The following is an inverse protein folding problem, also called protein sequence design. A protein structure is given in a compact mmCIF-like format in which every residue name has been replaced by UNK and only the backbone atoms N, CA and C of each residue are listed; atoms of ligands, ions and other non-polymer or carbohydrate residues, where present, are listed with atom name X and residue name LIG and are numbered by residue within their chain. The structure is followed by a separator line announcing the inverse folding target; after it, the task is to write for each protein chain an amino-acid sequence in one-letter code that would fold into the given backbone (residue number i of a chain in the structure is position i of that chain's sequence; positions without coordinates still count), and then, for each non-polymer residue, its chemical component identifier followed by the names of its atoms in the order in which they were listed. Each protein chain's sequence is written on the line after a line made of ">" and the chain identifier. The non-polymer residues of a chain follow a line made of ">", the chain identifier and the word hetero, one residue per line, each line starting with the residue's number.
data_IF_953481288459
#
_entry.id   IF_953481288459
#
_cell.length_a   1.000
_cell.length_b   1.000
_cell.length_c   1.000
_cell.angle_alpha   90.00
_cell.angle_beta   90.00
_cell.angle_gamma   90.00
#
_symmetry.space_group_name_H-M   'P 1'
#
loop_
_entity.id
_entity.type
_entity.pdbx_description
1 polymer ?
#
# COMPACT_ATOMS: atom_id res chain seq x y z
N UNK A 1 -10.44 16.94 6.69
CA UNK A 1 -10.68 15.33 7.19
C UNK A 1 -10.88 15.62 8.70
N UNK A 2 -11.92 14.81 8.62
CA UNK A 2 -11.85 14.83 10.53
C UNK A 2 -11.15 13.57 11.03
N UNK A 3 -10.68 13.38 12.03
CA UNK A 3 -10.15 12.04 13.00
C UNK A 3 -10.50 12.31 14.24
N UNK A 4 -10.92 11.12 14.32
CA UNK A 4 -11.73 10.86 16.47
C UNK A 4 -10.89 9.99 16.51
N UNK A 5 -10.61 10.48 17.59
CA UNK A 5 -9.68 9.30 18.38
C UNK A 5 -10.70 8.31 19.62
N UNK A 6 -10.65 7.01 19.10
CA UNK A 6 -12.28 6.34 19.34
C UNK A 6 -11.95 6.04 21.04
N UNK A 7 -10.92 5.65 21.96
CA UNK A 7 -10.83 5.38 23.61
C UNK A 7 -11.58 7.00 24.15
N UNK A 8 -11.30 8.36 23.41
CA UNK A 8 -12.31 9.29 24.31
C UNK A 8 -13.53 9.64 23.44
N UNK A 9 -13.53 9.20 21.99
CA UNK A 9 -15.42 9.73 21.55
C UNK A 9 -14.86 11.04 20.92
N UNK A 10 -13.57 11.88 21.04
CA UNK A 10 -13.41 12.85 20.88
C UNK A 10 -12.76 13.78 19.21
N UNK A 11 -13.27 14.32 18.72
CA UNK A 11 -12.74 14.53 17.29
C UNK A 11 -11.53 15.42 17.68
N UNK A 12 -10.53 15.70 16.93
CA UNK A 12 -9.56 16.51 16.30
C UNK A 12 -10.00 17.44 16.23
N UNK A 13 -9.78 18.84 16.99
CA UNK A 13 -10.45 20.30 16.35
C UNK A 13 -9.39 20.53 15.03
N UNK A 14 -10.07 21.36 13.87
CA UNK A 14 -9.20 21.71 12.73
C UNK A 14 -8.14 22.50 13.80
N UNK A 15 -8.41 23.31 14.38
CA UNK A 15 -7.79 24.70 15.08
C UNK A 15 -6.46 23.83 15.34
N UNK A 16 -6.22 22.51 15.91
CA UNK A 16 -4.86 22.06 16.60
C UNK A 16 -4.09 20.80 15.31
N UNK A 17 -4.99 21.08 14.21
CA UNK A 17 -4.71 20.24 12.77
C UNK A 17 -3.43 20.65 12.24
N UNK A 18 -2.46 20.53 12.80
CA UNK A 18 -1.52 21.21 11.37
C UNK A 18 -1.21 20.75 9.89
N UNK A 19 -1.69 19.45 10.01
CA UNK A 19 -1.65 18.30 8.46
C UNK A 19 -2.00 17.33 8.80
N UNK A 20 -2.89 16.65 7.52
CA UNK A 20 -3.11 15.22 7.71
C UNK A 20 -3.01 15.25 6.07
N UNK A 21 -2.38 13.95 6.16
CA UNK A 21 -2.38 12.93 4.74
C UNK A 21 -3.42 11.55 5.21
N UNK A 22 -4.10 11.39 4.57
CA UNK A 22 -4.74 9.90 4.28
C UNK A 22 -4.27 9.45 3.14
N UNK A 23 -3.44 8.29 3.44
CA UNK A 23 -2.99 7.78 2.03
C UNK A 23 -3.61 6.35 1.68
N UNK A 24 -3.34 5.85 0.44
CA UNK A 24 -3.63 4.65 -0.28
C UNK A 24 -2.46 4.36 -1.06
N UNK A 25 -2.48 2.98 -1.18
CA UNK A 25 -1.36 2.48 -2.41
C UNK A 25 -1.82 1.34 -2.52
N UNK A 26 -1.07 0.62 -3.62
CA UNK A 26 -1.49 -1.00 -4.17
C UNK A 26 -0.39 -1.52 -3.34
N UNK A 27 -0.38 -1.79 -2.01
CA UNK A 27 0.46 -2.50 -1.51
C UNK A 27 0.06 -3.41 -0.19
N UNK A 28 0.77 -4.13 0.50
CA UNK A 28 0.55 -5.33 1.54
C UNK A 28 -0.33 -4.40 2.80
N UNK A 29 -0.23 -3.29 3.27
CA UNK A 29 -0.97 -2.53 4.24
C UNK A 29 -1.34 -1.30 3.23
N UNK A 30 -2.70 -1.18 2.84
CA UNK A 30 -3.14 -0.35 1.49
C UNK A 30 -3.59 0.91 2.16
N UNK A 31 -3.53 1.04 3.52
CA UNK A 31 -4.28 2.30 3.59
C UNK A 31 -3.41 2.78 5.01
N UNK A 32 -2.99 4.11 4.82
CA UNK A 32 -2.04 4.85 6.09
C UNK A 32 -2.32 6.11 6.23
N UNK A 33 -2.54 6.87 7.52
CA UNK A 33 -2.89 8.07 7.94
C UNK A 33 -1.51 8.81 8.39
N UNK A 34 -1.25 10.00 7.86
CA UNK A 34 0.21 10.80 8.80
C UNK A 34 -1.16 12.04 8.61
N UNK A 35 -0.96 12.07 10.25
CA UNK A 35 -1.30 14.03 11.11
C UNK A 35 -0.05 14.17 12.24
N UNK A 36 -0.31 15.55 11.54
CA UNK A 36 0.53 16.50 12.98
C UNK A 36 -0.61 17.17 13.80
N UNK A 37 -0.74 17.79 15.30
CA UNK A 37 -1.61 18.24 15.92
C UNK A 37 -0.26 19.34 16.31
N UNK A 38 -0.94 19.80 16.99
CA UNK A 38 -0.41 21.60 18.28
C UNK A 38 -0.62 20.54 19.09
N UNK A 39 0.95 20.40 19.78
CA UNK A 39 0.55 19.54 21.69
C UNK A 39 0.09 20.30 22.48
N UNK A 40 -0.85 19.67 22.75
CA UNK A 40 -1.29 20.09 24.01
C UNK A 40 -1.42 19.36 25.33
N UNK A 41 -1.98 19.52 26.55
CA UNK A 41 -2.04 18.49 27.43
C UNK A 41 -2.88 17.10 27.25
N UNK A 42 -4.17 17.69 27.22
CA UNK A 42 -4.91 16.57 26.78
C UNK A 42 -4.61 15.79 25.53
N UNK A 43 -3.92 16.24 23.95
CA UNK A 43 -3.38 15.37 23.14
C UNK A 43 -2.42 14.53 23.31
N UNK A 44 -1.76 15.05 24.08
CA UNK A 44 -0.43 14.41 24.75
C UNK A 44 -1.07 13.20 25.55
N UNK A 45 -2.17 12.99 26.14
CA UNK A 45 -2.15 12.24 27.21
C UNK A 45 -2.97 10.91 26.28
N UNK A 46 -3.71 11.52 25.16
CA UNK A 46 -4.32 10.73 24.32
C UNK A 46 -3.34 9.83 22.95
N UNK A 47 -2.70 10.93 22.54
CA UNK A 47 -2.16 9.94 20.87
C UNK A 47 -0.83 9.39 21.76
N UNK A 48 -1.20 8.26 22.14
CA UNK A 48 -0.03 7.15 22.00
C UNK A 48 -0.23 6.09 20.62
N UNK A 49 1.17 5.09 20.73
CA UNK A 49 0.96 3.86 19.97
C UNK A 49 0.04 3.25 20.95
N UNK A 50 -0.79 2.37 19.87
CA UNK A 50 -2.21 1.37 20.23
C UNK A 50 -3.08 2.14 20.04
N UNK A 51 -2.93 3.65 20.33
CA UNK A 51 -4.46 4.51 20.04
C UNK A 51 -5.13 4.31 18.85
N UNK A 52 -7.00 3.71 18.62
CA UNK A 52 -7.25 3.75 17.62
C UNK A 52 -7.92 4.63 17.22
N UNK A 53 -7.72 4.81 16.09
CA UNK A 53 -8.45 6.62 15.28
C UNK A 53 -9.87 5.71 13.98
N UNK A 54 -10.87 6.52 14.28
CA UNK A 54 -11.46 6.72 12.41
C UNK A 54 -11.43 7.97 12.02
N UNK A 55 -11.09 7.94 10.47
CA UNK A 55 -11.25 8.74 9.77
C UNK A 55 -12.46 9.09 8.60
N UNK A 56 -13.24 10.31 8.85
CA UNK A 56 -14.28 10.03 7.93
C UNK A 56 -15.38 8.95 8.01
N UNK A 57 -15.16 8.52 6.81
CA UNK A 57 -16.65 7.57 6.58
C UNK A 57 -15.77 5.81 6.31
N UNK A 58 -14.91 6.05 7.06
CA UNK A 58 -13.79 4.88 6.48
C UNK A 58 -13.84 4.03 7.81
N UNK A 59 -14.92 2.65 7.49
CA UNK A 59 -14.91 1.90 8.30
C UNK A 59 -14.06 1.16 9.58
N UNK A 60 -12.84 1.16 9.00
CA UNK A 60 -12.02 0.65 9.42
C UNK A 60 -11.26 1.69 10.34
N UNK A 61 -10.91 1.25 11.53
CA UNK A 61 -10.20 2.07 12.56
C UNK A 61 -8.43 2.07 11.94
N UNK A 62 -8.37 2.71 11.98
CA UNK A 62 -6.27 3.38 11.78
C UNK A 62 -6.01 2.60 13.27
N UNK A 63 -4.61 2.38 13.56
CA UNK A 63 -4.04 2.33 14.76
C UNK A 63 -2.76 3.06 14.77
N UNK A 64 -2.47 3.85 15.57
CA UNK A 64 -1.08 4.42 15.91
C UNK A 64 -0.47 3.75 16.18
N UNK A 65 0.85 3.61 14.97
CA UNK A 65 1.81 2.50 15.01
C UNK A 65 3.29 3.54 15.35
N UNK A 66 3.05 4.56 15.23
CA UNK A 66 4.44 5.76 15.62
C UNK A 66 4.03 6.97 15.93
N UNK A 67 3.97 7.60 16.84
CA UNK A 67 3.72 8.97 17.43
C UNK A 67 5.32 9.75 18.12
N UNK A 68 5.29 10.77 17.46
CA UNK A 68 6.41 12.07 17.92
C UNK A 68 6.39 12.61 18.38
N UNK A 69 6.98 13.29 19.59
CA UNK A 69 6.72 14.59 20.47
C UNK A 69 8.22 15.73 19.41
N UNK A 70 6.80 16.65 18.02
CA UNK A 70 8.24 17.64 17.65
C UNK A 70 8.20 18.76 18.77
N UNK A 71 9.62 18.78 19.37
CA UNK A 71 10.22 20.13 19.93
C UNK A 71 10.67 21.30 19.20
N UNK A 72 10.00 22.03 19.29
CA UNK A 72 10.19 23.35 19.00
C UNK A 72 11.02 24.36 19.72
N UNK A 73 12.12 25.84 19.69
CA UNK A 73 12.49 26.49 20.34
C UNK A 73 11.41 27.55 20.49
N UNK A 74 10.08 27.84 19.76
CA UNK A 74 9.46 28.92 19.98
C UNK A 74 8.90 28.77 21.05
N UNK A 75 8.75 30.18 22.11
CA UNK A 75 7.94 30.13 23.08
C UNK A 75 6.66 30.73 23.07
N UNK A 76 5.02 30.51 22.67
CA UNK A 76 4.19 31.17 23.11
C UNK A 76 3.51 31.54 24.26
N UNK A 77 3.53 32.54 25.09
CA UNK A 77 3.11 32.54 26.79
C UNK A 77 3.19 31.85 27.38
N UNK A 78 4.74 31.59 27.60
CA UNK A 78 5.20 31.07 28.65
C UNK A 78 5.40 29.40 28.18
N UNK A 79 4.69 28.75 27.18
CA UNK A 79 4.59 27.26 26.50
C UNK A 79 5.29 27.31 25.54
N UNK A 80 5.98 26.14 25.36
CA UNK A 80 6.54 25.69 23.96
C UNK A 80 5.87 25.32 23.09
N UNK A 81 5.99 26.21 22.11
CA UNK A 81 5.02 25.33 21.01
C UNK A 81 5.43 24.08 20.35
N UNK A 82 4.85 23.55 20.60
CA UNK A 82 5.19 22.00 20.46
C UNK A 82 4.38 20.71 18.98
N UNK A 83 4.84 19.92 18.75
CA UNK A 83 3.61 19.35 17.80
C UNK A 83 3.82 18.01 18.14
N UNK A 84 2.73 17.57 17.81
CA UNK A 84 2.76 15.95 18.01
C UNK A 84 2.76 14.95 16.43
N UNK A 85 3.70 14.43 16.27
CA UNK A 85 3.51 14.09 14.64
C UNK A 85 3.06 12.53 14.70
N UNK A 86 2.20 11.82 13.88
CA UNK A 86 1.40 10.63 14.01
C UNK A 86 1.43 10.24 12.94
N UNK A 87 1.83 8.80 13.22
CA UNK A 87 1.42 7.69 11.55
C UNK A 87 0.35 6.19 12.09
N UNK A 88 -0.20 6.15 11.32
CA UNK A 88 -1.97 5.28 11.72
C UNK A 88 -1.52 4.69 10.59
N UNK A 89 -2.19 3.16 10.96
CA UNK A 89 -2.50 2.24 9.67
C UNK A 89 -3.51 1.62 10.32
N UNK A 90 -4.19 0.87 9.01
CA UNK A 90 -5.40 -0.44 9.46
C UNK A 90 -5.18 -0.84 10.21
N UNK A 91 -6.05 -1.01 11.35
CA UNK A 91 -5.58 -1.57 12.62
C UNK A 91 -5.61 -2.95 12.42
N UNK A 92 -6.78 -3.50 11.97
CA UNK A 92 -7.10 -5.17 11.08
C UNK A 92 -5.71 -5.66 10.53
N UNK A 93 -4.90 -4.93 9.99
CA UNK A 93 -3.46 -4.67 9.41
C UNK A 93 -1.99 -5.25 9.99
N UNK A 94 -2.04 -4.93 11.35
CA UNK A 94 -1.18 -5.18 12.73
C UNK A 94 -0.28 -6.05 12.28
N UNK A 95 -1.35 -7.20 12.51
CA UNK A 95 -0.25 -8.62 12.54
C UNK A 95 0.45 -8.74 11.56
N UNK A 96 0.15 -8.13 10.37
CA UNK A 96 1.03 -8.61 8.99
C UNK A 96 2.77 -7.84 8.93
N UNK A 97 2.65 -6.55 9.75
CA UNK A 97 4.10 -5.92 9.55
C UNK A 97 4.40 -6.70 11.11
N UNK A 98 4.07 -7.33 11.88
CA UNK A 98 4.84 -8.26 13.29
C UNK A 98 5.73 -9.31 12.22
N UNK A 99 6.62 -9.78 13.07
CA UNK A 99 7.48 -10.87 13.12
C UNK A 99 5.62 -12.25 13.37
N UNK A 100 6.26 -12.96 12.46
CA UNK A 100 5.53 -14.39 12.66
C UNK A 100 6.13 -15.25 13.64
N UNK A 101 5.18 -15.74 14.68
CA UNK A 101 5.56 -16.36 15.71
C UNK A 101 5.49 -17.86 15.29
N UNK A 102 5.05 -17.75 14.50
CA UNK A 102 5.03 -19.51 13.98
C UNK A 102 5.17 -20.08 12.19
N UNK A 103 5.54 -20.55 12.03
CA UNK A 103 5.15 -21.19 10.48
C UNK A 103 3.68 -21.08 9.80
N UNK A 104 3.69 -20.50 8.15
CA UNK A 104 3.08 -20.46 7.86
C UNK A 104 2.77 -20.99 6.35
N UNK A 105 2.51 -22.61 5.93
CA UNK A 105 2.78 -22.86 5.29
C UNK A 105 1.63 -23.46 4.66
N UNK A 106 1.02 -23.18 3.14
CA UNK A 106 -0.16 -23.27 2.55
C UNK A 106 0.05 -23.79 1.05
N UNK A 107 -0.65 -24.84 0.67
CA UNK A 107 -0.62 -25.23 -0.47
C UNK A 107 -1.48 -25.04 -1.33
N UNK A 108 -1.77 -24.36 -2.89
CA UNK A 108 -3.43 -24.63 -3.45
C UNK A 108 -4.60 -23.67 -2.21
N UNK A 109 -3.62 -22.90 -2.27
CA UNK A 109 -5.03 -21.44 -1.16
C UNK A 109 -5.14 -20.80 -1.85
N UNK A 110 -5.32 -19.85 -1.12
CA UNK A 110 -6.27 -17.89 -1.89
C UNK A 110 -5.65 -17.08 -0.79
N UNK A 111 -5.55 -15.79 -1.26
CA UNK A 111 -5.54 -14.81 -0.67
C UNK A 111 -5.39 -14.88 0.09
N UNK A 112 -7.48 -14.09 0.29
CA UNK A 112 -8.14 -14.19 1.54
C UNK A 112 -7.89 -15.44 3.29
N UNK A 113 -7.42 -16.41 2.74
CA UNK A 113 -7.18 -17.14 3.43
C UNK A 113 -5.55 -17.22 3.59
N UNK A 114 -4.71 -16.51 3.42
CA UNK A 114 -3.50 -16.63 3.36
C UNK A 114 -3.55 -14.93 4.35
N UNK A 115 -4.00 -14.24 3.88
CA UNK A 115 -4.43 -13.01 4.79
C UNK A 115 -4.73 -13.18 6.63
N UNK A 116 -5.57 -14.14 6.19
CA UNK A 116 -6.52 -14.52 7.89
C UNK A 116 -5.66 -15.56 8.45
N UNK A 117 -4.51 -16.38 8.05
CA UNK A 117 -3.91 -17.26 8.93
C UNK A 117 -2.75 -16.10 9.24
N UNK A 118 -2.19 -14.79 8.41
CA UNK A 118 -1.01 -14.32 8.97
C UNK A 118 -1.60 -13.58 10.32
N UNK A 119 -3.20 -13.51 10.36
CA UNK A 119 -3.68 -13.01 11.77
C UNK A 119 -4.71 -11.44 10.93
N UNK A 120 -4.53 -10.87 10.02
CA UNK A 120 -5.72 -10.00 9.49
C UNK A 120 -7.19 -10.22 9.83
N UNK A 121 -7.72 -8.94 10.46
CA UNK A 121 -9.19 -9.15 10.50
C UNK A 121 -9.69 -8.03 10.26
N UNK A 122 -9.13 -7.25 9.28
CA UNK A 122 -9.78 -6.30 8.57
C UNK A 122 -10.59 -7.17 7.49
N UNK A 123 -11.69 -6.42 7.14
CA UNK A 123 -12.62 -6.50 5.79
C UNK A 123 -12.00 -6.95 4.74
N UNK A 124 -12.42 -8.64 4.03
CA UNK A 124 -11.43 -8.74 2.37
C UNK A 124 -13.01 -8.76 1.49
N UNK A 125 -12.29 -8.33 0.55
CA UNK A 125 -13.12 -8.01 -0.81
C UNK A 125 -12.55 -9.26 -1.96
N UNK A 126 -12.38 -8.83 -3.51
CA UNK A 126 -11.64 -9.93 -4.05
C UNK A 126 -10.75 -10.89 -3.84
N UNK A 127 -10.65 -12.43 -3.93
CA UNK A 127 -10.21 -13.16 -3.53
C UNK A 127 -8.95 -13.40 -5.16
N UNK A 128 -8.04 -13.80 -4.59
CA UNK A 128 -7.20 -14.65 -5.79
C UNK A 128 -6.47 -15.92 -5.33
N UNK A 129 -6.35 -16.97 -6.19
CA UNK A 129 -6.00 -18.37 -6.01
C UNK A 129 -4.31 -17.77 -5.65
N UNK A 130 -3.95 -18.39 -5.08
CA UNK A 130 -2.32 -18.63 -4.79
C UNK A 130 -1.91 -20.22 -4.59
N UNK A 131 -1.02 -20.79 -5.61
CA UNK A 131 -0.44 -22.02 -5.17
C UNK A 131 0.33 -22.25 -4.24
N UNK A 132 1.16 -21.35 -3.59
CA UNK A 132 1.79 -21.39 -2.46
C UNK A 132 1.87 -20.36 -1.92
N UNK A 133 2.08 -20.73 -0.30
CA UNK A 133 2.75 -19.42 0.35
C UNK A 133 3.28 -19.91 1.46
N UNK A 134 4.34 -19.26 1.65
CA UNK A 134 5.34 -19.36 2.77
C UNK A 134 5.49 -18.64 3.65
N UNK A 135 5.52 -18.44 5.02
CA UNK A 135 5.94 -17.29 5.79
C UNK A 135 6.34 -17.86 7.26
N UNK A 136 7.90 -18.14 7.20
CA UNK A 136 8.49 -18.81 8.22
C UNK A 136 8.55 -17.97 9.43
N UNK A 137 8.68 -18.92 10.78
CA UNK A 137 8.99 -18.26 11.94
C UNK A 137 9.80 -17.19 12.22
N UNK A 138 9.49 -15.66 12.85
CA UNK A 138 10.25 -15.12 12.32
C UNK A 138 10.19 -13.78 10.80
N UNK A 139 9.63 -14.45 9.97
CA UNK A 139 9.51 -13.36 8.91
C UNK A 139 8.54 -12.83 8.60
N UNK A 140 7.97 -11.39 8.27
CA UNK A 140 7.50 -10.60 8.18
C UNK A 140 6.43 -10.88 7.17
N UNK A 141 5.11 -11.46 7.53
CA UNK A 141 4.09 -11.79 6.43
C UNK A 141 3.46 -10.92 5.20
N UNK A 142 3.97 -9.11 5.22
CA UNK A 142 4.01 -8.20 4.43
C UNK A 142 4.70 -8.35 3.29
N UNK A 143 5.96 -8.89 4.10
CA UNK A 143 6.77 -9.19 2.85
C UNK A 143 6.55 -10.10 1.81
N UNK A 144 6.30 -11.24 2.58
CA UNK A 144 5.61 -12.41 2.32
C UNK A 144 4.82 -12.64 1.11
N UNK A 145 3.63 -11.90 1.23
CA UNK A 145 2.96 -11.65 1.01
C UNK A 145 3.08 -10.98 -0.59
N UNK A 146 3.97 -9.70 -0.41
CA UNK A 146 4.52 -8.98 -1.44
C UNK A 146 5.20 -9.77 -2.61
N UNK A 147 5.77 -11.18 -1.99
CA UNK A 147 6.37 -11.02 -3.13
C UNK A 147 5.66 -12.52 -3.61
N UNK A 148 4.85 -13.14 -3.30
CA UNK A 148 3.79 -14.48 -3.66
C UNK A 148 2.73 -13.62 -4.79
N UNK A 149 2.45 -12.12 -4.06
CA UNK A 149 1.28 -11.39 -5.46
C UNK A 149 1.96 -10.98 -6.27
N UNK A 150 3.14 -11.18 -6.19
CA UNK A 150 4.21 -10.43 -7.57
C UNK A 150 4.60 -11.77 -8.40
N UNK A 151 4.32 -12.62 -8.27
CA UNK A 151 4.97 -14.03 -8.58
C UNK A 151 3.14 -14.30 -9.55
N UNK A 152 2.19 -13.75 -9.14
CA UNK A 152 0.96 -13.88 -10.12
C UNK A 152 0.17 -12.12 -10.67
N UNK A 153 1.34 -11.32 -10.98
CA UNK A 153 0.85 -9.94 -11.24
C UNK A 153 0.03 -9.87 -10.36
N UNK A 154 0.04 -9.17 -8.89
CA UNK A 154 -1.10 -8.98 -8.94
C UNK A 154 -0.81 -8.01 -7.47
N UNK A 155 -1.75 -6.73 -7.35
CA UNK A 155 -1.21 -5.79 -6.19
C UNK A 155 -2.89 -6.68 -4.60
N UNK A 156 -2.23 -5.47 -3.74
CA UNK A 156 -3.25 -5.55 -2.98
C UNK A 156 -4.25 -4.04 -3.13
N UNK A 157 -5.22 -3.51 -2.54
CA UNK A 157 -5.99 -2.07 -2.79
C UNK A 157 -7.12 -2.05 -1.65
N UNK A 158 -7.04 -0.75 -1.31
CA UNK A 158 -8.17 -0.81 -0.22
C UNK A 158 -9.21 0.07 -1.14
N UNK A 159 -10.65 -0.62 -1.37
CA UNK A 159 -11.25 -0.39 -1.87
C UNK A 159 -12.90 -0.79 -1.41
N UNK A 160 -13.81 0.45 -1.55
CA UNK A 160 -14.76 0.07 -0.38
C UNK A 160 -15.46 -0.81 1.12
N UNK A 161 -14.26 0.24 1.57
CA UNK A 161 -14.05 -0.46 3.26
C UNK A 161 -13.57 -1.46 3.15
N UNK A 162 -12.90 -2.42 1.87
CA UNK A 162 -12.26 -3.92 2.02
C UNK A 162 -10.77 -3.85 1.38
N UNK A 163 -10.10 -5.01 1.94
CA UNK A 163 -8.89 -5.41 1.59
C UNK A 163 -9.04 -6.28 0.06
N UNK A 164 -8.55 -6.34 -1.00
CA UNK A 164 -8.80 -6.97 -1.94
C UNK A 164 -7.39 -7.50 -2.61
N UNK A 165 -6.96 -8.44 -3.30
CA UNK A 165 -5.97 -8.63 -3.75
C UNK A 165 -6.56 -8.71 -5.44
N UNK A 166 -5.85 -8.06 -6.37
CA UNK A 166 -6.69 -7.81 -7.75
C UNK A 166 -5.25 -8.47 -8.60
N UNK A 167 -5.14 -8.88 -9.71
CA UNK A 167 -4.63 -8.57 -10.83
C UNK A 167 -4.47 -7.49 -11.45
N UNK A 168 -2.83 -7.00 -11.88
CA UNK A 168 -2.59 -5.39 -12.68
C UNK A 168 -3.39 -5.77 -13.99
N UNK A 169 -3.94 -6.53 -14.33
CA UNK A 169 -4.61 -6.41 -15.95
C UNK A 169 -6.12 -6.54 -15.91
N UNK A 170 -6.59 -6.56 -14.50
CA UNK A 170 -7.61 -6.44 -14.43
C UNK A 170 -7.97 -4.86 -13.80
N UNK A 171 -7.65 -4.08 -13.26
CA UNK A 171 -7.78 -2.48 -13.31
C UNK A 171 -7.13 -2.16 -14.89
N UNK A 172 -7.15 -2.46 -15.64
CA UNK A 172 -7.44 -1.68 -16.90
C UNK A 172 -8.42 -2.34 -17.61
N UNK A 173 -9.19 -3.69 -17.28
CA UNK A 173 -10.41 -3.55 -17.79
C UNK A 173 -11.64 -2.67 -17.15
N UNK A 174 -11.41 -1.80 -16.14
CA UNK A 174 -12.61 -1.23 -15.38
C UNK A 174 -13.07 0.46 -16.07
N UNK A 175 -14.18 0.58 -16.01
CA UNK A 175 -14.11 2.23 -16.72
C UNK A 175 -13.24 3.02 -15.80
N UNK A 176 -12.68 4.34 -16.35
CA UNK A 176 -12.92 5.37 -15.94
C UNK A 176 -13.26 6.21 -14.86
N UNK A 177 -13.01 6.50 -13.48
CA UNK A 177 -13.60 7.24 -12.85
C UNK A 177 -13.77 8.40 -13.39
N UNK A 178 -12.56 9.05 -14.21
CA UNK A 178 -12.99 10.37 -14.91
C UNK A 178 -11.53 10.73 -16.05
N UNK A 179 -12.16 11.80 -16.69
CA UNK A 179 -10.83 11.80 -17.64
C UNK A 179 -10.14 13.26 -17.08
N UNK A 180 -9.07 13.29 -17.53
CA UNK A 180 -8.17 14.25 -17.01
C UNK A 180 -7.65 14.59 -18.56
N UNK A 181 -7.35 15.74 -18.55
CA UNK A 181 -6.45 17.02 -18.93
C UNK A 181 -5.15 16.48 -19.00
N UNK A 182 -4.12 16.32 -20.08
CA UNK A 182 -3.03 16.09 -20.06
C UNK A 182 -1.95 16.88 -19.51
N UNK A 183 -2.28 18.13 -19.70
CA UNK A 183 -1.43 19.38 -19.19
C UNK A 183 -2.00 19.42 -17.11
N UNK A 184 -2.98 19.14 -16.96
CA UNK A 184 -2.78 18.62 -15.45
C UNK A 184 -1.81 17.62 -14.95
N UNK A 185 -0.99 16.93 -15.71
CA UNK A 185 -0.74 15.76 -15.52
C UNK A 185 1.03 16.46 -15.18
N UNK A 186 2.08 16.53 -14.15
CA UNK A 186 3.09 16.16 -14.64
C UNK A 186 4.13 15.13 -14.73
N UNK A 187 4.41 15.01 -15.49
CA UNK A 187 4.90 13.84 -16.68
C UNK A 187 6.25 13.12 -16.56
N UNK A 188 6.70 11.94 -15.82
CA UNK A 188 7.54 11.55 -15.46
C UNK A 188 8.29 11.06 -16.39
N UNK A 189 9.54 11.55 -17.66
CA UNK A 189 9.66 10.97 -18.69
C UNK A 189 11.29 10.47 -18.67
N UNK A 190 11.46 9.30 -18.12
CA UNK A 190 12.71 8.77 -17.56
C UNK A 190 13.24 7.40 -18.38
N UNK A 191 13.55 6.88 -19.81
CA UNK A 191 13.83 5.78 -20.53
C UNK A 191 14.58 4.89 -19.00
N UNK A 192 16.13 5.89 -18.47
CA UNK A 192 16.78 4.75 -17.75
C UNK A 192 15.55 4.43 -16.55
N UNK A 193 15.00 5.20 -15.49
CA UNK A 193 14.19 4.87 -14.73
C UNK A 193 13.21 3.47 -15.07
N UNK A 194 12.88 3.73 -16.28
CA UNK A 194 12.27 2.47 -16.74
C UNK A 194 12.43 1.04 -17.12
N UNK A 195 14.01 1.00 -17.44
CA UNK A 195 14.87 0.40 -17.82
C UNK A 195 14.92 -0.11 -16.68
N UNK A 196 15.39 0.61 -15.10
CA UNK A 196 16.00 -0.16 -13.87
C UNK A 196 14.56 -0.59 -12.98
N UNK A 197 13.24 -0.35 -13.86
CA UNK A 197 12.04 -0.66 -12.86
C UNK A 197 11.17 -2.07 -13.41
N UNK A 198 12.11 -2.19 -15.04
CA UNK A 198 11.61 -3.71 -15.93
C UNK A 198 13.17 -4.20 -15.17
N UNK A 199 12.71 -5.33 -14.83
CA UNK A 199 13.60 -6.59 -14.60
C UNK A 199 13.23 -7.87 -15.52
N UNK A 200 14.25 -8.80 -16.19
CA UNK A 200 13.93 -9.65 -16.81
C UNK A 200 14.18 -10.96 -15.89
N UNK A 201 13.11 -12.16 -15.93
CA UNK A 201 13.74 -12.97 -14.87
C UNK A 201 14.01 -14.42 -15.62
N UNK A 202 14.82 -15.44 -14.92
CA UNK A 202 15.53 -16.45 -15.49
C UNK A 202 15.07 -17.86 -14.03
N UNK A 203 14.58 -18.75 -15.16
CA UNK A 203 14.43 -19.48 -13.81
C UNK A 203 14.95 -20.93 -14.48
N UNK A 204 15.19 -21.82 -13.67
CA UNK A 204 15.41 -23.19 -14.00
C UNK A 204 15.20 -24.32 -13.60
N UNK A 205 13.91 -24.91 -14.46
CA UNK A 205 13.26 -25.93 -14.18
C UNK A 205 13.58 -27.03 -13.30
N UNK A 206 12.65 -28.02 -12.61
CA UNK A 206 13.07 -29.35 -12.28
C UNK A 206 13.58 -30.65 -13.19
N UNK A 207 13.21 -30.10 -14.69
CA UNK A 207 13.79 -31.48 -15.32
C UNK A 207 15.34 -30.02 -16.15
N UNK A 208 16.09 -29.53 -15.52
CA UNK A 208 17.20 -28.92 -15.88
C UNK A 208 16.23 -27.88 -17.21
N UNK A 209 15.86 -27.71 -17.91
CA UNK A 209 15.61 -26.92 -18.83
C UNK A 209 15.49 -25.12 -17.88
N UNK A 210 16.09 -24.07 -18.77
CA UNK A 210 16.56 -22.86 -18.45
C UNK A 210 14.74 -22.09 -18.99
N UNK A 211 14.23 -21.14 -18.33
CA UNK A 211 12.91 -21.04 -18.77
C UNK A 211 13.37 -19.05 -18.54
N UNK A 212 13.14 -18.13 -19.65
CA UNK A 212 13.18 -16.73 -19.83
C UNK A 212 12.08 -16.43 -19.74
N UNK A 213 11.34 -15.27 -18.73
CA UNK A 213 10.68 -14.38 -19.09
C UNK A 213 10.57 -13.80 -19.95
N UNK A 214 11.31 -12.79 -20.92
CA UNK A 214 10.83 -12.19 -22.05
C UNK A 214 12.46 -12.50 -22.48
N UNK A 215 12.43 -12.86 -24.20
CA UNK A 215 13.76 -12.83 -24.38
C UNK A 215 13.99 -11.59 -25.64
N UNK A 216 13.15 -10.56 -25.38
CA UNK A 216 14.18 -9.19 -25.91
C UNK A 216 14.97 -8.87 -25.04
N UNK A 217 15.97 -9.14 -24.63
CA UNK A 217 16.65 -8.55 -23.36
C UNK A 217 17.53 -7.13 -23.89
N UNK A 218 17.20 -6.05 -23.94
CA UNK A 218 17.66 -4.69 -24.28
C UNK A 218 18.90 -4.44 -23.61
N UNK A 219 19.74 -4.15 -23.80
CA UNK A 219 20.93 -3.11 -23.05
C UNK A 219 20.68 -2.24 -22.03
N UNK A 220 20.97 -2.66 -20.66
CA UNK A 220 20.53 -1.82 -19.19
C UNK A 220 19.72 -2.63 -18.62
N UNK A 221 18.82 -3.76 -19.47
CA UNK A 221 17.95 -4.32 -18.23
C UNK A 221 18.86 -5.16 -17.72
N UNK A 222 18.19 -5.89 -16.10
CA UNK A 222 18.96 -7.02 -14.84
C UNK A 222 18.26 -7.76 -15.34
N UNK A 223 19.25 -8.81 -15.68
CA UNK A 223 18.44 -10.34 -15.53
C UNK A 223 18.54 -10.80 -13.97
N UNK A 224 17.01 -11.38 -13.29
CA UNK A 224 17.63 -11.96 -12.05
C UNK A 224 16.95 -13.32 -12.16
N UNK A 225 17.74 -14.46 -11.28
CA UNK A 225 17.24 -15.52 -11.68
C UNK A 225 16.28 -15.50 -9.99
N UNK A 226 15.42 -16.44 -10.49
CA UNK A 226 14.43 -16.69 -9.23
C UNK A 226 14.26 -18.46 -9.15
N UNK A 227 14.74 -19.50 -9.05
CA UNK A 227 14.78 -20.67 -8.59
C UNK A 227 12.94 -21.01 -7.96
N UNK A 228 12.17 -21.93 -8.64
CA UNK A 228 11.30 -22.69 -8.68
C UNK A 228 10.02 -21.67 -8.46
N UNK A 229 9.86 -21.29 -9.87
CA UNK A 229 9.14 -21.03 -10.89
C UNK A 229 8.55 -21.40 -11.74
N UNK A 230 7.46 -21.33 -12.00
CA UNK A 230 6.71 -21.87 -13.24
C UNK A 230 7.10 -21.09 -14.42
N UNK A 231 6.99 -21.23 -15.70
CA UNK A 231 7.33 -20.32 -16.64
C UNK A 231 5.91 -18.93 -16.90
N UNK A 232 4.52 -19.12 -16.16
CA UNK A 232 3.83 -18.49 -16.30
C UNK A 232 4.37 -17.51 -14.86
N UNK A 233 4.42 -17.96 -14.17
CA UNK A 233 5.33 -17.11 -12.74
C UNK A 233 6.07 -16.08 -13.41
N UNK A 234 7.26 -16.34 -14.27
CA UNK A 234 8.42 -16.15 -14.65
C UNK A 234 7.82 -14.75 -15.55
N UNK A 235 6.91 -15.02 -16.34
CA UNK A 235 6.26 -14.31 -17.20
C UNK A 235 5.45 -12.89 -16.10
N UNK A 236 5.02 -13.15 -15.18
CA UNK A 236 4.38 -12.43 -14.28
C UNK A 236 5.06 -11.39 -13.34
N UNK A 237 6.11 -12.16 -13.09
CA UNK A 237 7.44 -11.20 -12.56
C UNK A 237 7.55 -10.08 -13.59
N UNK A 238 7.62 -10.03 -14.60
CA UNK A 238 7.43 -8.97 -15.56
C UNK A 238 6.67 -8.01 -15.76
N UNK A 239 5.32 -8.30 -15.48
CA UNK A 239 3.73 -6.99 -15.23
C UNK A 239 4.45 -6.49 -14.25
N UNK A 240 4.97 -4.90 -14.22
CA UNK A 240 5.04 -3.73 -13.37
C UNK A 240 3.84 -2.26 -13.79
N UNK A 241 3.90 -2.23 -12.69
CA UNK A 241 3.04 -0.65 -12.57
C UNK A 241 4.04 -0.05 -12.64
N UNK A 242 4.24 1.08 -13.51
CA UNK A 242 5.43 2.00 -13.36
C UNK A 242 4.88 3.63 -13.51
N UNK A 243 5.71 4.18 -12.44
CA UNK A 243 4.88 5.66 -12.13
C UNK A 243 5.03 6.56 -13.59
N UNK A 244 4.18 7.25 -13.96
CA UNK A 244 4.49 8.10 -15.32
C UNK A 244 3.95 9.44 -15.00
N UNK A 245 3.45 9.71 -14.16
CA UNK A 245 3.41 10.91 -13.63
C UNK A 245 2.48 11.18 -12.26
N UNK A 246 2.28 12.22 -11.95
CA UNK A 246 1.66 13.09 -11.05
C UNK A 246 0.69 14.10 -11.06
N UNK A 247 -0.40 13.90 -10.27
CA UNK A 247 -1.92 14.83 -10.42
C UNK A 247 -1.92 15.73 -9.22
N UNK A 248 -1.91 17.35 -8.66
CA UNK A 248 -2.67 17.60 -7.57
C UNK A 248 -3.72 17.87 -8.14
N UNK A 249 -5.09 17.47 -7.17
CA UNK A 249 -6.33 18.10 -7.08
C UNK A 249 -6.84 18.36 -6.19
N UNK A 250 -7.90 19.12 -5.94
CA UNK A 250 -8.94 19.53 -4.56
C UNK A 250 -8.91 17.66 -3.97
N UNK A 251 -9.06 17.71 -2.87
CA UNK A 251 -9.36 16.51 -1.70
C UNK A 251 -10.56 16.05 -2.22
N UNK A 252 -10.61 14.95 -3.25
CA UNK A 252 -12.14 13.53 -3.17
C UNK A 252 -11.43 12.54 -2.28
N UNK A 253 -11.98 12.58 -1.26
CA UNK A 253 -12.04 11.16 -0.35
C UNK A 253 -12.74 9.87 -1.50
N UNK A 254 -13.08 9.79 -2.37
CA UNK A 254 -13.67 8.91 -2.84
C UNK A 254 -12.45 7.93 -3.61
N UNK A 255 -11.12 9.29 -4.52
CA UNK A 255 -10.22 8.64 -5.13
C UNK A 255 -9.33 7.71 -4.20
N UNK A 256 -9.05 6.35 -4.77
CA UNK A 256 -8.15 5.25 -3.55
C UNK A 256 -7.02 4.70 -5.34
N UNK A 257 -6.09 4.09 -4.75
CA UNK A 257 -5.05 3.63 -5.30
C UNK A 257 -6.00 2.44 -5.77
N UNK A 258 -5.84 2.22 -7.26
CA UNK A 258 -6.34 1.40 -7.87
C UNK A 258 -7.34 1.86 -8.77
N UNK A 259 -7.60 3.00 -8.86
CA UNK A 259 -8.44 3.63 -10.02
C UNK A 259 -8.34 3.68 -10.96
N UNK A 260 -9.48 4.17 -11.63
CA UNK A 260 -8.33 4.21 -13.69
C UNK A 260 -8.70 5.59 -13.75
N UNK A 261 -7.81 6.62 -14.67
CA UNK A 261 -7.89 7.46 -14.66
C UNK A 261 -7.69 7.23 -17.23
N UNK A 262 -8.55 8.11 -17.14
CA UNK A 262 -8.41 7.89 -18.30
C UNK A 262 -7.68 9.65 -19.26
N UNK A 263 -6.56 9.64 -19.67
CA UNK A 263 -5.91 10.65 -20.50
C UNK A 263 -5.24 10.47 -21.71
N UNK A 264 -5.93 11.60 -22.62
CA UNK A 264 -5.58 11.25 -23.72
C UNK A 264 -5.59 9.69 -24.57
N UNK A 265 -6.81 9.21 -23.96
CA UNK A 265 -7.49 7.65 -24.75
C UNK A 265 -6.78 6.76 -23.72
N UNK A 266 -6.22 7.10 -23.62
CA UNK A 266 -5.16 6.24 -22.54
C UNK A 266 -5.57 6.01 -21.13
N UNK A 267 -5.79 4.48 -20.58
CA UNK A 267 -6.05 4.09 -18.83
C UNK A 267 -5.16 4.12 -18.53
N UNK A 268 -4.90 4.88 -17.44
CA UNK A 268 -3.66 5.04 -16.30
C UNK A 268 -4.41 4.70 -15.47
N UNK A 269 -3.65 4.11 -13.65
CA UNK A 269 -4.14 3.23 -12.63
C UNK A 269 -3.27 3.98 -11.98
N UNK A 270 -4.01 4.54 -10.92
CA UNK A 270 -3.37 5.22 -9.53
C UNK A 270 -2.68 4.31 -8.68
N UNK A 271 -1.53 4.71 -8.59
CA UNK A 271 -0.66 3.88 -7.63
C UNK A 271 -0.59 4.23 -6.25
N UNK A 272 -1.07 5.92 -6.34
CA UNK A 272 -0.88 6.25 -4.57
C UNK A 272 -1.70 7.37 -5.03
N UNK A 273 -2.61 7.53 -3.88
CA UNK A 273 -3.71 8.50 -3.43
C UNK A 273 -3.34 9.13 -2.12
N UNK A 274 -2.81 10.43 -1.60
CA UNK A 274 -2.39 10.91 -0.76
C UNK A 274 -3.26 12.10 -0.52
#
# INVERSE_FOLDING_TARGET
>A
MQITIVSAGKIIPASELISATLRTDLVPIPASIEFTVQSTTELDSLLKEGELLTVNDISHPFELIKVTPLKTQTIKQDRRVGGISCIGMLAGCKRLIEYSKQAIISNETTFNSVIRACGATISLGSDLPLPKFVCLKGSMPTQRLAHYLQQEAAVICFQNNKVSAQKIDSFFKKDPITKLDPSSVVWISSKPLELMQKSSFVTVENNGSTVVGDDSITPGHTVTQRAGLDARQVKNLEKVLIMRGTIIRPLNLNWNAGDIFEIDSKKYVVLTAA
#
